data_IF_655476876961
#
_entry.id   IF_655476876961
#
_cell.length_a   1.000
_cell.length_b   1.000
_cell.length_c   1.000
_cell.angle_alpha   90.00
_cell.angle_beta   90.00
_cell.angle_gamma   90.00
#
_symmetry.space_group_name_H-M   'P 1'
#
loop_
_entity.id
_entity.type
_entity.pdbx_description
1 polymer ?
#
# COMPACT_ATOMS: atom_id res chain seq x y z
N UNK A 1 -15.52 14.80 -20.11
CA UNK A 1 -14.69 13.33 -21.01
C UNK A 1 -14.80 12.70 -19.71
N UNK A 2 -15.37 11.47 -19.71
CA UNK A 2 -14.88 10.41 -18.30
C UNK A 2 -13.19 9.69 -19.02
N UNK A 3 -12.42 10.35 -17.87
CA UNK A 3 -11.34 9.82 -18.10
C UNK A 3 -10.92 8.24 -17.44
N UNK A 4 -10.51 7.37 -17.67
CA UNK A 4 -10.44 6.36 -17.34
C UNK A 4 -9.27 6.17 -16.67
N UNK A 5 -9.48 4.58 -15.79
CA UNK A 5 -7.99 4.61 -15.10
C UNK A 5 -7.03 4.38 -15.08
N UNK A 6 -6.64 3.77 -16.29
CA UNK A 6 -5.35 3.99 -17.52
C UNK A 6 -4.80 5.59 -17.22
N UNK A 7 -5.95 6.64 -18.05
CA UNK A 7 -5.36 7.75 -17.74
C UNK A 7 -4.62 8.40 -16.60
N UNK A 8 -5.88 8.11 -15.21
CA UNK A 8 -5.61 8.86 -14.26
C UNK A 8 -4.21 7.92 -13.56
N UNK A 9 -4.29 6.82 -14.06
CA UNK A 9 -2.83 5.91 -13.51
C UNK A 9 -1.50 6.13 -14.10
N UNK A 10 -1.58 7.11 -15.62
CA UNK A 10 -0.28 7.95 -16.26
C UNK A 10 -0.39 8.97 -15.61
N UNK A 11 -0.93 9.57 -15.23
CA UNK A 11 -0.99 10.94 -14.58
C UNK A 11 -0.03 10.63 -13.13
N UNK A 12 -1.04 9.97 -12.26
CA UNK A 12 0.00 9.29 -11.36
C UNK A 12 1.38 8.89 -11.24
N UNK A 13 1.68 8.13 -12.37
CA UNK A 13 2.77 7.79 -12.85
C UNK A 13 4.06 8.88 -12.93
N UNK A 14 3.19 10.10 -13.61
CA UNK A 14 4.22 11.05 -14.06
C UNK A 14 4.79 11.42 -13.05
N UNK A 15 3.27 11.93 -11.88
CA UNK A 15 3.74 12.74 -11.06
C UNK A 15 4.56 11.53 -9.67
N UNK A 16 4.51 11.09 -9.50
CA UNK A 16 5.68 9.84 -9.05
C UNK A 16 7.18 10.43 -9.60
N UNK A 17 7.13 9.83 -10.89
CA UNK A 17 8.29 10.23 -12.04
C UNK A 17 8.54 11.61 -11.28
N UNK A 18 8.12 12.75 -11.69
CA UNK A 18 8.68 13.87 -11.25
C UNK A 18 8.65 13.98 -9.67
N UNK A 19 8.29 13.45 -8.85
CA UNK A 19 8.48 13.38 -7.17
C UNK A 19 10.20 13.14 -6.92
N UNK A 20 10.14 11.89 -7.79
CA UNK A 20 12.00 11.14 -7.71
C UNK A 20 12.71 12.13 -8.62
N UNK A 21 12.60 12.89 -9.63
CA UNK A 21 13.41 13.44 -10.03
C UNK A 21 13.98 14.75 -9.61
N UNK A 22 13.00 15.15 -8.23
CA UNK A 22 12.63 16.59 -7.80
C UNK A 22 13.12 16.17 -6.39
N UNK A 23 13.27 15.29 -5.95
CA UNK A 23 13.09 14.37 -5.01
C UNK A 23 12.91 15.28 -3.91
N UNK A 24 11.32 15.37 -4.37
CA UNK A 24 10.21 15.25 -3.40
C UNK A 24 9.25 14.59 -3.13
N UNK A 25 9.21 13.62 -2.45
CA UNK A 25 8.73 12.32 -1.99
C UNK A 25 6.86 12.27 -1.87
N UNK A 26 6.59 13.52 -1.63
CA UNK A 26 5.26 13.94 -1.34
C UNK A 26 4.07 14.44 -2.80
N UNK A 27 4.96 14.95 -3.63
CA UNK A 27 4.45 15.48 -4.99
C UNK A 27 3.51 14.38 -5.37
N UNK A 28 3.14 13.04 -5.26
CA UNK A 28 1.88 12.34 -6.16
C UNK A 28 0.89 12.37 -4.71
N UNK A 29 0.97 13.02 -3.99
CA UNK A 29 0.02 13.09 -3.10
C UNK A 29 -1.85 14.08 -3.20
N UNK A 30 -0.90 15.36 -3.60
CA UNK A 30 -2.46 15.85 -4.09
C UNK A 30 -3.55 15.42 -5.25
N UNK A 31 -2.18 15.17 -6.02
CA UNK A 31 -3.23 14.42 -7.68
C UNK A 31 -4.32 13.56 -7.10
N UNK A 32 -3.37 12.26 -6.33
CA UNK A 32 -4.01 11.21 -5.92
C UNK A 32 -5.86 11.82 -5.17
N UNK A 33 -5.85 13.04 -4.57
CA UNK A 33 -6.35 13.32 -3.85
C UNK A 33 -7.37 13.96 -4.33
N UNK A 34 -7.02 14.87 -5.90
CA UNK A 34 -8.30 15.69 -6.83
C UNK A 34 -8.92 14.42 -7.72
N UNK A 35 -8.24 13.37 -7.61
CA UNK A 35 -8.90 12.23 -8.53
C UNK A 35 -9.79 11.16 -7.61
N UNK A 36 -9.67 11.31 -5.82
CA UNK A 36 -9.86 10.24 -5.44
C UNK A 36 -11.57 9.61 -5.59
N UNK A 37 -12.39 10.22 -6.00
CA UNK A 37 -13.93 10.56 -6.11
C UNK A 37 -14.16 9.71 -7.22
N UNK A 38 -13.14 9.61 -8.69
CA UNK A 38 -13.08 8.81 -9.44
C UNK A 38 -12.50 7.31 -9.27
N UNK A 39 -11.69 7.64 -8.40
CA UNK A 39 -11.35 6.16 -7.80
C UNK A 39 -12.49 5.30 -7.28
N UNK A 40 -12.94 6.07 -5.88
CA UNK A 40 -14.11 5.17 -5.63
C UNK A 40 -15.05 4.66 -6.25
N UNK A 41 -15.57 5.39 -7.39
CA UNK A 41 -16.21 5.01 -8.06
C UNK A 41 -16.05 3.65 -9.14
N UNK A 42 -14.78 2.85 -9.04
CA UNK A 42 -14.37 1.97 -9.98
C UNK A 42 -14.34 1.25 -8.35
N UNK A 43 -14.31 -0.32 -9.33
CA UNK A 43 -14.29 -1.18 -8.72
C UNK A 43 -12.63 -1.58 -8.20
N UNK A 44 -12.63 -2.50 -6.77
CA UNK A 44 -11.43 -2.34 -6.19
C UNK A 44 -10.33 -2.76 -6.93
N UNK A 45 -11.07 -4.48 -7.54
CA UNK A 45 -10.02 -5.37 -7.91
C UNK A 45 -9.60 -4.86 -9.62
N UNK A 46 -10.49 -3.96 -9.99
CA UNK A 46 -9.59 -2.63 -11.56
C UNK A 46 -8.68 -1.52 -10.54
N UNK A 47 -9.11 -1.42 -9.62
CA UNK A 47 -8.26 0.06 -8.70
C UNK A 47 -6.56 -0.24 -8.21
N UNK A 48 -6.95 -1.73 -7.36
CA UNK A 48 -5.79 -2.13 -6.56
C UNK A 48 -4.49 -2.58 -7.40
N UNK A 49 -4.63 -3.64 -8.54
CA UNK A 49 -3.83 -3.86 -9.12
C UNK A 49 -2.76 -2.51 -9.47
N UNK A 50 -3.42 -1.51 -10.11
CA UNK A 50 -2.67 -0.57 -10.42
C UNK A 50 -2.16 0.48 -9.28
N UNK A 51 -2.54 0.60 -8.35
CA UNK A 51 -2.41 1.29 -6.85
C UNK A 51 -1.07 0.57 -6.80
N UNK A 52 -1.27 -1.01 -6.74
CA UNK A 52 0.04 -1.31 -5.74
C UNK A 52 0.94 -1.73 -7.11
N UNK A 53 0.66 -1.49 -8.60
CA UNK A 53 2.31 -1.45 -9.64
C UNK A 53 2.71 -0.38 -9.54
N UNK A 54 2.17 0.98 -9.24
CA UNK A 54 2.61 2.24 -8.86
C UNK A 54 3.79 2.34 -7.84
N UNK A 55 3.22 1.87 -6.58
CA UNK A 55 4.29 1.92 -5.76
C UNK A 55 5.22 0.61 -5.81
N UNK A 56 5.34 -0.47 -6.25
CA UNK A 56 5.93 -1.47 -6.61
C UNK A 56 7.42 -0.32 -7.43
N UNK A 57 6.97 0.39 -8.50
CA UNK A 57 7.56 0.94 -9.17
C UNK A 57 7.96 2.17 -8.60
N UNK A 58 7.34 2.87 -7.65
CA UNK A 58 8.27 3.86 -6.85
C UNK A 58 7.99 3.72 -5.15
N UNK A 59 8.95 2.61 -4.72
CA UNK A 59 8.69 1.64 -3.08
C UNK A 59 8.93 3.12 -1.56
N UNK A 60 9.92 3.83 -2.27
CA UNK A 60 10.72 5.25 -1.46
C UNK A 60 9.78 6.59 -1.37
N UNK A 61 8.70 6.94 -2.08
CA UNK A 61 7.68 7.86 -2.21
C UNK A 61 6.96 7.55 -1.17
N UNK A 62 6.41 8.98 0.01
CA UNK A 62 4.99 8.89 0.34
C UNK A 62 4.08 9.15 -0.09
N UNK A 63 3.24 8.20 -0.22
CA UNK A 63 1.70 8.43 -0.33
C UNK A 63 0.53 8.45 0.26
N UNK A 64 0.97 9.29 1.54
CA UNK A 64 0.56 9.38 2.74
C UNK A 64 0.08 8.24 3.69
N UNK A 65 0.38 7.97 4.81
CA UNK A 65 -0.33 7.20 5.91
C UNK A 65 -1.66 7.25 6.55
N UNK A 66 -2.24 6.69 6.96
CA UNK A 66 -2.72 6.12 5.57
C UNK A 66 -3.06 6.45 4.32
N UNK A 67 -3.33 8.10 4.26
CA UNK A 67 -3.16 8.68 2.83
C UNK A 67 -4.44 8.20 1.65
N UNK A 68 -4.46 8.63 0.55
CA UNK A 68 -5.75 8.62 -0.21
C UNK A 68 -5.91 7.57 -0.81
N UNK A 69 -5.18 6.61 -1.24
CA UNK A 69 -4.87 4.85 -1.30
C UNK A 69 -5.46 4.31 -0.26
N UNK A 70 -4.82 4.20 1.19
CA UNK A 70 -4.81 3.83 2.30
C UNK A 70 -6.86 3.50 2.64
N UNK A 71 -6.91 5.06 2.64
CA UNK A 71 -8.30 5.18 2.63
C UNK A 71 -9.63 4.74 1.97
N UNK A 72 -9.22 4.29 0.89
CA UNK A 72 -9.78 4.15 -0.37
C UNK A 72 -9.77 2.40 -0.17
N UNK A 73 -9.09 1.98 0.43
CA UNK A 73 -8.40 0.34 0.10
C UNK A 73 -9.44 -0.02 1.49
N UNK A 74 -9.57 0.64 2.52
CA UNK A 74 -10.00 0.35 3.60
C UNK A 74 -11.39 0.44 3.50
N UNK A 75 -11.69 0.72 2.86
CA UNK A 75 -13.71 0.96 2.91
C UNK A 75 -14.21 -0.33 2.62
N UNK A 76 -12.93 -1.16 1.86
CA UNK A 76 -13.95 -2.34 1.18
C UNK A 76 -13.37 -3.94 2.33
N UNK A 77 -13.81 -4.75 2.30
CA UNK A 77 -13.42 -5.93 3.35
C UNK A 77 -11.83 -6.70 3.39
N UNK A 78 -11.50 -6.52 4.11
CA UNK A 78 -10.12 -6.95 4.34
C UNK A 78 -9.57 -8.21 3.64
N UNK A 79 -10.85 -8.92 3.60
CA UNK A 79 -10.28 -10.22 2.37
C UNK A 79 -9.58 -9.61 0.80
N UNK A 80 -10.22 -8.89 0.09
CA UNK A 80 -10.39 -8.11 -0.89
C UNK A 80 -9.01 -7.92 -1.25
N UNK A 81 -8.38 -7.26 -0.38
CA UNK A 81 -7.06 -6.58 -0.51
C UNK A 81 -5.64 -6.87 0.12
N UNK A 82 -5.99 -7.62 1.36
CA UNK A 82 -5.50 -7.84 2.36
C UNK A 82 -3.84 -8.98 1.90
N UNK A 83 -4.53 -10.11 0.54
CA UNK A 83 -3.70 -11.15 0.44
C UNK A 83 -2.48 -10.54 -0.87
N UNK A 84 -3.44 -9.18 -1.52
CA UNK A 84 -2.53 -8.70 -2.83
C UNK A 84 -1.25 -7.92 -2.13
N UNK A 85 -1.74 -6.77 -0.87
CA UNK A 85 -0.53 -6.29 0.10
C UNK A 85 0.22 -6.97 0.20
N UNK A 86 0.21 -8.23 0.71
CA UNK A 86 1.03 -9.44 1.38
C UNK A 86 2.09 -9.90 -0.26
N UNK A 87 1.29 -10.13 -1.27
CA UNK A 87 1.92 -10.48 -2.25
C UNK A 87 3.01 -9.58 -3.19
N UNK A 88 2.35 -8.17 -3.17
CA UNK A 88 3.17 -7.08 -3.45
C UNK A 88 4.41 -6.60 -2.28
N UNK A 89 4.42 -6.88 -1.12
CA UNK A 89 5.57 -6.96 -0.28
C UNK A 89 6.61 -7.82 -0.75
N UNK A 90 6.37 -9.00 -1.15
CA UNK A 90 6.90 -10.14 -1.22
C UNK A 90 7.62 -10.06 -3.11
N UNK A 91 7.04 -8.97 -3.87
CA UNK A 91 7.70 -8.54 -5.52
C UNK A 91 8.87 -7.30 -4.81
N UNK A 92 7.93 -6.05 -3.84
CA UNK A 92 9.03 -4.88 -3.92
C UNK A 92 8.59 -4.64 -2.47
N UNK A 93 9.57 -4.65 -1.55
CA UNK A 93 9.31 -4.09 -0.18
C UNK A 93 8.99 -2.43 -0.25
N UNK A 94 7.47 -2.13 0.72
CA UNK A 94 7.47 -0.95 1.00
C UNK A 94 7.14 -0.39 2.35
N UNK A 95 7.40 0.83 2.63
CA UNK A 95 6.54 1.07 3.74
C UNK A 95 5.71 1.41 3.57
N UNK A 96 5.17 2.08 2.36
CA UNK A 96 3.27 1.91 2.43
C UNK A 96 2.27 0.97 2.31
N UNK A 97 2.79 -0.14 2.09
CA UNK A 97 1.99 -1.64 1.60
C UNK A 97 2.07 -2.12 3.19
N UNK A 98 3.35 -2.01 3.57
CA UNK A 98 3.32 -2.84 5.24
C UNK A 98 3.10 -1.83 5.80
N UNK A 99 2.75 -1.04 5.85
CA UNK A 99 1.78 -0.22 7.23
C UNK A 99 0.31 -0.41 6.85
N UNK A 100 -0.38 -0.81 5.47
CA UNK A 100 -1.58 -0.81 5.83
C UNK A 100 -1.65 -1.80 6.50
N UNK A 101 -1.05 -3.08 5.70
CA UNK A 101 -1.18 -4.64 6.47
C UNK A 101 -0.68 -4.97 7.56
N UNK A 102 0.54 -4.14 7.89
CA UNK A 102 -0.09 -3.90 10.02
C UNK A 102 -0.90 -3.69 10.36
N UNK A 103 -1.61 -1.96 10.07
CA UNK A 103 -3.15 -1.84 10.56
C UNK A 103 -4.04 -3.18 10.77
N UNK A 104 -4.11 -4.17 9.92
CA UNK A 104 -4.80 -4.99 9.78
C UNK A 104 -5.03 -5.81 10.68
N UNK A 105 -3.34 -5.72 11.32
CA UNK A 105 -3.17 -7.38 11.99
C UNK A 105 -3.23 -6.70 13.33
N UNK A 106 -3.92 -5.40 13.96
CA UNK A 106 -3.98 -4.52 15.31
C UNK A 106 -5.43 -4.52 15.52
N UNK A 107 -6.24 -4.81 13.65
CA UNK A 107 -7.68 -4.38 14.52
C UNK A 107 -8.43 -5.24 15.28
N UNK A 108 -9.34 -5.33 16.52
CA UNK A 108 -9.53 -5.65 17.66
C UNK A 108 -10.59 -6.95 17.31
N UNK A 109 -10.42 -8.09 18.50
CA UNK A 109 -11.50 -9.41 18.28
C UNK A 109 -12.96 -9.09 16.98
N UNK A 110 -13.80 -7.50 17.53
CA UNK A 110 -15.15 -7.40 17.09
C UNK A 110 -15.07 -7.31 15.46
N UNK A 111 -14.17 -6.22 15.19
CA UNK A 111 -13.78 -5.94 14.05
C UNK A 111 -13.62 -7.17 13.42
N UNK A 112 -12.36 -8.13 13.55
CA UNK A 112 -11.87 -9.02 12.87
C UNK A 112 -13.00 -10.14 12.78
N UNK A 113 -13.78 -10.54 13.63
CA UNK A 113 -15.17 -11.37 13.51
C UNK A 113 -15.67 -10.82 12.55
N UNK A 114 -16.29 -9.38 12.36
CA UNK A 114 -16.80 -8.78 11.04
C UNK A 114 -16.38 -9.33 9.91
N UNK A 115 -15.06 -8.40 9.71
CA UNK A 115 -14.19 -8.60 8.61
C UNK A 115 -12.73 -9.43 8.88
N UNK A 116 -12.61 -10.79 8.54
CA UNK A 116 -11.61 -11.59 8.78
C UNK A 116 -10.49 -11.13 7.99
N UNK A 117 -9.06 -10.82 8.30
CA UNK A 117 -7.93 -10.91 7.73
C UNK A 117 -7.86 -12.55 7.10
N UNK A 118 -7.79 -12.96 5.94
CA UNK A 118 -7.30 -14.30 5.49
C UNK A 118 -5.77 -14.08 5.70
N UNK A 119 -4.78 -13.11 6.11
CA UNK A 119 -3.43 -12.97 5.81
C UNK A 119 -3.28 -13.32 7.71
N UNK A 120 -2.70 -14.51 7.84
CA UNK A 120 -2.33 -14.80 9.35
C UNK A 120 -1.25 -14.04 9.57
N UNK A 121 -0.67 -13.95 10.44
CA UNK A 121 -0.02 -13.01 11.24
C UNK A 121 1.65 -13.98 11.53
N UNK A 122 1.61 -15.09 11.25
CA UNK A 122 2.66 -15.86 10.63
C UNK A 122 3.02 -15.85 9.60
N UNK A 123 2.19 -15.70 8.86
CA UNK A 123 2.43 -15.44 7.00
C UNK A 123 3.04 -14.07 6.83
N UNK A 124 2.63 -13.09 7.55
CA UNK A 124 3.04 -11.40 7.46
C UNK A 124 4.48 -11.80 8.48
N UNK A 125 4.40 -12.23 9.37
CA UNK A 125 6.14 -12.23 9.89
C UNK A 125 6.89 -12.45 9.06
N UNK A 126 6.69 -13.99 8.52
CA UNK A 126 7.51 -14.71 7.55
C UNK A 126 7.69 -13.94 6.33
N UNK A 127 7.15 -13.20 5.72
CA UNK A 127 7.62 -11.59 4.61
C UNK A 127 8.06 -10.48 5.60
N UNK A 128 7.72 -10.25 6.85
CA UNK A 128 8.64 -9.54 7.38
C UNK A 128 10.06 -9.45 7.52
N UNK A 129 10.13 -10.59 7.98
CA UNK A 129 11.40 -11.14 8.15
C UNK A 129 12.29 -11.18 6.71
N UNK A 130 11.57 -11.68 5.21
CA UNK A 130 12.62 -11.47 4.22
C UNK A 130 12.85 -9.95 3.88
N UNK A 131 11.97 -8.92 4.21
CA UNK A 131 12.31 -7.69 3.99
C UNK A 131 12.92 -7.46 4.66
N UNK A 132 13.75 -7.40 5.70
CA UNK A 132 14.50 -6.56 6.75
C UNK A 132 16.19 -7.42 6.02
N UNK A 133 16.33 -8.60 5.58
CA UNK A 133 17.65 -8.75 4.74
C UNK A 133 17.50 -8.60 3.77
N UNK A 134 16.55 -8.38 2.62
CA UNK A 134 15.98 -7.78 1.40
C UNK A 134 17.08 -6.99 0.94
N UNK A 135 17.91 -6.92 -0.33
CA UNK A 135 18.50 -6.08 -1.16
C UNK A 135 17.82 -4.76 -1.25
N UNK A 136 16.42 -5.27 -1.69
CA UNK A 136 15.25 -4.05 -2.75
C UNK A 136 14.79 -3.41 -1.74
N UNK A 137 14.57 -3.61 -0.40
CA UNK A 137 14.18 -2.58 0.78
C UNK A 137 15.50 -1.79 1.06
N UNK A 138 14.71 -0.34 1.34
CA UNK A 138 15.85 0.56 2.12
C UNK A 138 15.77 0.53 3.61
N UNK A 139 16.82 1.63 3.68
CA UNK A 139 16.79 1.54 5.42
C UNK A 139 15.39 1.62 6.05
N UNK A 140 14.96 2.38 5.95
CA UNK A 140 13.63 3.70 6.33
C UNK A 140 12.60 1.72 6.56
N UNK A 141 12.13 1.12 5.03
CA UNK A 141 11.42 -0.43 5.00
C UNK A 141 12.09 -0.90 5.96
N UNK A 142 13.02 -1.13 6.39
CA UNK A 142 14.37 -2.42 6.96
C UNK A 142 13.46 -2.48 8.58
N UNK A 143 13.70 -0.90 8.81
CA UNK A 143 13.36 -0.53 10.28
C UNK A 143 12.55 -0.75 10.53
N UNK A 144 11.34 -0.09 9.46
CA UNK A 144 9.65 -0.20 10.23
C UNK A 144 9.27 -1.89 10.04
N UNK A 145 9.91 -2.62 9.33
CA UNK A 145 9.66 -4.24 9.34
C UNK A 145 9.95 -4.21 10.46
N UNK A 146 11.11 -4.27 11.19
CA UNK A 146 11.39 -4.73 12.48
C UNK A 146 10.48 -4.26 13.53
N UNK A 147 10.09 -2.98 13.08
CA UNK A 147 9.25 -2.35 14.62
C UNK A 147 7.79 -3.04 13.98
N UNK A 148 7.51 -3.60 13.22
CA UNK A 148 6.08 -4.37 12.98
C UNK A 148 6.17 -5.49 13.41
N UNK A 149 7.92 -6.72 13.47
CA UNK A 149 7.66 -7.40 13.83
C UNK A 149 7.94 -7.61 15.76
N UNK A 150 8.04 -6.30 16.15
CA UNK A 150 8.11 -6.60 17.70
C UNK A 150 6.78 -6.30 18.06
N UNK A 151 5.85 -5.97 17.08
CA UNK A 151 4.60 -5.60 17.87
C UNK A 151 3.36 -7.11 17.37
N UNK A 152 3.89 -7.67 16.47
CA UNK A 152 3.25 -8.87 15.99
C UNK A 152 3.49 -9.65 17.92
N UNK A 153 4.06 -9.37 18.66
CA UNK A 153 4.09 -10.46 20.24
C UNK A 153 3.00 -10.31 20.75
#
# INVERSE_FOLDING_TARGET
MSTTLEQLFSQFTNAAQAARDQQDKWLIIDPVYEHLETLQEAALEQVLPHILTLIETYPELDYGGPGPFGSLIEEHPMATYTPALLASLERQPSVQVMGWLDRTMRVDEDFQRNDPNPVEAAEFAAVLRKIVDSPLASDDCKEFAQICLKDLK
#
